data_IF_833968036199
#
_entry.id   IF_833968036199
#
_cell.length_a   1.000
_cell.length_b   1.000
_cell.length_c   1.000
_cell.angle_alpha   90.00
_cell.angle_beta   90.00
_cell.angle_gamma   90.00
#
_symmetry.space_group_name_H-M   'P 1'
#
loop_
_entity.id
_entity.type
_entity.pdbx_description
1 polymer ?
#
# COMPACT_ATOMS: atom_id res chain seq x y z
N UNK A 1 -15.81 3.02 -72.74
CA UNK A 1 -17.04 3.58 -72.93
C UNK A 1 -17.36 3.79 -70.87
N UNK A 2 -16.47 5.04 -70.30
CA UNK A 2 -16.57 5.33 -69.33
C UNK A 2 -18.62 5.62 -68.81
N UNK A 3 -19.01 5.28 -67.54
CA UNK A 3 -19.31 6.19 -66.75
C UNK A 3 -18.95 5.71 -65.48
N UNK A 4 -18.31 6.99 -64.98
CA UNK A 4 -18.52 8.02 -63.88
C UNK A 4 -19.38 7.54 -62.42
N UNK A 5 -18.89 7.83 -62.13
CA UNK A 5 -18.87 8.27 -60.40
C UNK A 5 -19.99 8.06 -59.28
N UNK A 6 -19.93 7.75 -57.91
CA UNK A 6 -20.69 7.99 -56.97
C UNK A 6 -19.65 7.24 -56.06
N UNK A 7 -19.10 7.48 -54.90
CA UNK A 7 -19.81 8.69 -53.89
C UNK A 7 -18.06 9.47 -53.26
N UNK A 8 -18.22 10.03 -52.92
CA UNK A 8 -17.20 10.28 -52.05
C UNK A 8 -17.26 10.14 -50.35
N UNK A 9 -16.59 9.69 -49.79
CA UNK A 9 -17.23 8.81 -48.33
C UNK A 9 -16.08 8.41 -47.80
N UNK A 10 -15.14 9.93 -47.08
CA UNK A 10 -14.49 9.49 -45.71
C UNK A 10 -13.08 8.48 -45.05
N UNK A 11 -12.28 8.83 -45.28
CA UNK A 11 -11.01 8.17 -44.12
C UNK A 11 -10.54 6.88 -44.21
N UNK A 12 -9.59 6.93 -44.95
CA UNK A 12 -8.34 6.76 -44.33
C UNK A 12 -8.47 6.20 -42.48
N UNK A 13 -7.12 4.63 -42.83
CA UNK A 13 -6.73 4.46 -41.84
C UNK A 13 -7.76 3.56 -41.02
N UNK A 14 -8.14 2.26 -41.43
CA UNK A 14 -7.88 1.01 -40.56
C UNK A 14 -7.41 1.20 -38.67
N UNK A 15 -7.45 1.57 -37.79
CA UNK A 15 -7.16 1.59 -36.60
C UNK A 15 -5.73 1.45 -36.15
N UNK A 16 -4.97 2.67 -36.54
CA UNK A 16 -3.71 3.09 -35.88
C UNK A 16 -4.46 3.98 -34.63
N UNK A 17 -4.90 2.96 -33.73
CA UNK A 17 -5.53 4.25 -32.16
C UNK A 17 -4.92 3.49 -31.29
N UNK A 18 -3.61 2.75 -31.20
CA UNK A 18 -2.70 1.96 -29.93
C UNK A 18 -2.29 3.55 -29.48
N UNK A 19 -1.94 4.78 -30.01
CA UNK A 19 -0.92 5.57 -30.03
C UNK A 19 -1.68 7.02 -28.84
N UNK A 20 -2.78 6.81 -28.13
CA UNK A 20 -3.63 8.02 -27.70
C UNK A 20 -3.45 7.81 -26.39
N UNK A 21 -2.79 6.85 -25.44
CA UNK A 21 -3.04 6.37 -23.98
C UNK A 21 -1.69 6.66 -23.57
N UNK A 22 -0.30 7.49 -24.37
CA UNK A 22 0.84 7.93 -23.81
C UNK A 22 0.76 9.18 -23.01
N UNK A 23 -0.45 9.81 -22.35
CA UNK A 23 -0.01 11.38 -22.19
C UNK A 23 -0.65 11.26 -20.62
N UNK A 24 -0.90 9.89 -20.31
CA UNK A 24 -1.40 9.86 -18.46
C UNK A 24 -0.40 9.29 -17.96
N UNK A 25 0.60 9.96 -16.57
CA UNK A 25 1.55 10.04 -16.08
C UNK A 25 1.23 8.91 -15.32
N UNK A 26 1.87 7.50 -15.68
CA UNK A 26 2.27 6.39 -14.89
C UNK A 26 1.44 6.45 -13.31
N UNK A 27 2.13 7.46 -12.44
CA UNK A 27 1.78 7.67 -11.18
C UNK A 27 0.02 7.93 -11.29
N UNK A 28 -1.19 8.43 -11.88
CA UNK A 28 -2.02 8.43 -12.10
C UNK A 28 -2.96 6.68 -11.64
N UNK A 29 -2.39 5.84 -12.44
CA UNK A 29 -3.02 4.54 -12.85
C UNK A 29 -3.04 3.48 -11.49
N UNK A 30 -4.01 2.65 -11.06
CA UNK A 30 -3.93 1.84 -10.35
C UNK A 30 -3.45 0.43 -10.65
N UNK A 31 -2.75 0.07 -9.76
CA UNK A 31 -1.02 -0.73 -9.57
C UNK A 31 -2.39 -2.07 -9.89
N UNK A 32 -3.05 -2.56 -9.01
CA UNK A 32 -3.89 -3.87 -9.37
C UNK A 32 -5.31 -3.32 -10.80
N UNK A 33 -5.58 -2.64 -10.74
CA UNK A 33 -6.24 -2.90 -12.04
C UNK A 33 -6.14 -1.76 -13.28
N UNK A 34 -5.43 -1.16 -13.41
CA UNK A 34 -4.45 -0.38 -14.35
C UNK A 34 -5.20 0.87 -14.79
N UNK A 35 -6.51 0.87 -14.40
CA UNK A 35 -7.07 1.69 -14.91
C UNK A 35 -6.73 3.12 -14.15
N UNK A 36 -7.42 4.47 -14.80
CA UNK A 36 -7.18 5.65 -14.36
C UNK A 36 -7.48 6.07 -12.77
N UNK A 37 -6.95 6.42 -11.94
CA UNK A 37 -7.52 6.72 -10.22
C UNK A 37 -7.87 8.16 -10.61
N UNK A 38 -9.24 8.87 -10.28
CA UNK A 38 -9.55 9.78 -10.21
C UNK A 38 -9.37 10.43 -8.11
N UNK A 39 -8.85 11.37 -7.91
CA UNK A 39 -8.33 12.02 -7.04
C UNK A 39 -9.61 11.69 -5.30
N UNK A 40 -10.70 11.69 -6.16
CA UNK A 40 -11.91 11.11 -5.28
C UNK A 40 -11.68 9.53 -4.57
N UNK A 41 -11.31 8.99 -5.22
CA UNK A 41 -11.03 7.36 -5.05
C UNK A 41 -9.44 7.17 -4.92
N UNK A 42 -8.89 7.68 -5.14
CA UNK A 42 -7.08 7.41 -4.82
C UNK A 42 -6.98 7.01 -3.35
N UNK A 43 -6.17 6.31 -3.45
CA UNK A 43 -5.37 5.88 -2.28
C UNK A 43 -3.98 5.66 -2.56
N UNK A 44 -3.40 6.34 -1.75
CA UNK A 44 -1.84 6.31 -1.68
C UNK A 44 -1.11 5.28 -1.06
N UNK A 45 -0.27 4.36 -0.92
CA UNK A 45 -0.04 3.19 -0.57
C UNK A 45 1.50 3.03 -0.88
N UNK A 46 2.76 2.49 -0.28
CA UNK A 46 4.10 2.40 -0.63
C UNK A 46 4.63 3.14 -1.97
N UNK A 47 4.30 4.46 -2.25
CA UNK A 47 4.60 5.26 -3.17
C UNK A 47 3.49 5.03 -4.37
N UNK A 48 2.47 4.37 -4.72
CA UNK A 48 1.79 3.66 -5.77
C UNK A 48 -0.09 4.09 -5.71
N UNK A 49 -0.08 4.50 -6.51
CA UNK A 49 -1.92 4.85 -6.33
C UNK A 49 -2.78 3.97 -6.57
N UNK A 50 -3.68 3.52 -6.04
CA UNK A 50 -5.04 2.09 -5.74
C UNK A 50 -6.47 3.22 -5.46
N UNK A 51 -7.05 2.16 -6.35
CA UNK A 51 -8.60 2.21 -5.66
C UNK A 51 -8.65 2.35 -4.77
N UNK A 52 -9.69 2.88 -3.65
CA UNK A 52 -10.59 2.49 -2.68
C UNK A 52 -11.67 1.17 -2.86
N UNK A 53 -11.81 0.48 -3.84
CA UNK A 53 -12.25 -0.45 -4.27
C UNK A 53 -11.41 -1.91 -4.50
N UNK A 54 -10.35 -1.48 -4.94
CA UNK A 54 -9.21 -2.14 -5.40
C UNK A 54 -8.21 -2.66 -4.24
N UNK A 55 -7.81 -1.78 -3.10
CA UNK A 55 -7.49 -2.18 -1.81
C UNK A 55 -7.64 -3.03 -1.03
N UNK A 56 -7.41 -4.59 -1.63
CA UNK A 56 -7.79 -5.40 -0.52
C UNK A 56 -6.32 -6.40 -0.50
N UNK A 57 -6.71 -7.45 0.30
CA UNK A 57 -5.65 -8.35 1.05
C UNK A 57 -5.80 -9.13 -0.28
N UNK A 58 -4.37 -10.21 -0.48
CA UNK A 58 -4.19 -11.04 -1.46
C UNK A 58 -5.00 -12.24 -0.91
N UNK A 59 -4.61 -12.63 0.69
CA UNK A 59 -5.09 -13.98 0.99
C UNK A 59 -6.91 -13.83 0.97
N UNK A 60 -7.52 -13.20 1.62
CA UNK A 60 -8.61 -13.12 2.06
C UNK A 60 -9.52 -12.35 1.15
N UNK A 61 -9.14 -11.51 0.38
CA UNK A 61 -10.00 -10.32 -0.65
C UNK A 61 -10.30 -9.55 -0.11
N UNK A 62 -10.30 -9.46 1.43
CA UNK A 62 -11.38 -8.09 2.27
C UNK A 62 -10.85 -7.22 2.03
N UNK A 63 -11.29 -6.24 1.77
CA UNK A 63 -11.78 -4.87 1.76
C UNK A 63 -10.34 -4.26 2.90
N UNK A 64 -8.79 -3.51 2.96
CA UNK A 64 -8.18 -2.79 3.34
C UNK A 64 -8.76 -1.54 3.79
N UNK A 65 -7.77 -0.60 4.68
CA UNK A 65 -7.83 0.63 4.85
C UNK A 65 -6.58 1.46 5.19
N UNK A 66 -5.93 2.42 4.77
CA UNK A 66 -5.00 3.09 5.16
C UNK A 66 -4.45 2.65 7.01
N UNK A 67 -5.13 2.59 7.53
CA UNK A 67 -4.96 2.46 8.97
C UNK A 67 -5.24 0.55 9.40
N UNK A 68 -5.45 0.11 8.80
CA UNK A 68 -5.71 -1.40 8.89
C UNK A 68 -4.88 -2.33 8.02
N UNK A 69 -4.17 -1.73 7.24
CA UNK A 69 -3.29 -3.14 5.84
C UNK A 69 -1.64 -3.10 6.80
N UNK A 70 -1.17 -3.93 5.94
CA UNK A 70 0.48 -4.08 5.53
C UNK A 70 0.88 -4.73 4.20
N UNK A 71 1.99 -4.21 3.89
CA UNK A 71 2.62 -4.40 3.00
C UNK A 71 3.39 -5.40 3.01
N UNK A 72 3.66 -6.08 1.82
CA UNK A 72 4.65 -7.10 1.66
C UNK A 72 5.75 -7.25 0.51
N UNK A 73 6.49 -6.82 -0.45
CA UNK A 73 7.21 -7.27 -1.31
C UNK A 73 6.20 -6.63 -2.83
N UNK A 74 5.60 -5.62 -2.54
CA UNK A 74 4.80 -4.71 -3.41
C UNK A 74 3.27 -5.68 -3.25
N UNK A 75 2.22 -6.69 -2.30
CA UNK A 75 1.64 -6.91 -1.57
C UNK A 75 0.89 -6.40 -1.08
N UNK A 76 -0.04 -6.17 -0.96
CA UNK A 76 -1.02 -5.80 0.53
C UNK A 76 -1.67 -6.75 1.24
N UNK A 77 -2.24 -6.96 2.65
CA UNK A 77 -2.67 -8.21 3.58
C UNK A 77 -3.06 -7.16 4.65
N UNK A 78 -4.05 -7.92 4.99
CA UNK A 78 -4.87 -7.60 6.66
C UNK A 78 -3.16 -7.85 7.59
N UNK A 79 -3.51 -7.34 8.99
CA UNK A 79 -2.83 -7.16 9.83
C UNK A 79 -2.74 -9.38 10.24
N UNK A 80 -3.89 -9.78 10.53
CA UNK A 80 -3.88 -11.18 10.95
C UNK A 80 -2.94 -12.04 9.75
N UNK A 81 -3.40 -11.63 8.38
CA UNK A 81 -2.53 -12.86 7.57
C UNK A 81 -1.31 -12.22 7.35
N UNK A 82 -0.92 -11.46 7.50
CA UNK A 82 0.33 -10.54 7.61
C UNK A 82 1.22 -11.27 9.09
N UNK A 83 0.50 -11.20 10.21
CA UNK A 83 0.82 -12.14 11.41
C UNK A 83 1.01 -13.97 10.94
N UNK A 84 0.62 -14.13 9.93
CA UNK A 84 0.53 -15.66 9.27
C UNK A 84 1.66 -16.08 8.31
N UNK A 85 1.68 -15.41 7.62
CA UNK A 85 2.75 -15.24 6.48
C UNK A 85 4.39 -15.74 7.13
N UNK A 86 4.49 -14.67 8.09
CA UNK A 86 5.81 -14.74 8.34
C UNK A 86 6.01 -15.81 9.85
N UNK A 87 4.80 -16.68 10.30
CA UNK A 87 5.20 -17.59 11.01
C UNK A 87 5.66 -19.06 9.91
N UNK A 88 4.96 -18.61 9.06
CA UNK A 88 5.68 -19.73 8.22
C UNK A 88 6.83 -19.58 7.30
N UNK A 89 7.09 -18.34 7.28
CA UNK A 89 8.30 -18.03 6.66
C UNK A 89 10.09 -17.42 7.73
N UNK A 90 9.83 -17.30 8.49
CA UNK A 90 10.55 -17.37 10.16
C UNK A 90 11.08 -15.83 10.11
N UNK A 91 10.72 -15.21 10.94
CA UNK A 91 11.23 -13.72 11.80
C UNK A 91 10.21 -12.51 12.12
N UNK A 92 10.06 -13.18 13.76
CA UNK A 92 8.79 -11.95 14.28
C UNK A 92 8.96 -10.82 15.02
N UNK A 93 10.36 -10.53 15.94
CA UNK A 93 10.65 -10.08 16.91
C UNK A 93 10.55 -8.44 16.51
N UNK A 94 10.52 -7.65 15.50
CA UNK A 94 10.61 -6.67 15.03
C UNK A 94 9.74 -5.55 14.29
N UNK A 95 8.49 -6.39 13.66
CA UNK A 95 8.13 -5.57 13.04
C UNK A 95 6.49 -4.80 13.14
N UNK A 96 6.11 -5.10 14.38
CA UNK A 96 4.93 -4.31 14.76
C UNK A 96 5.55 -3.39 16.19
N UNK A 97 5.76 -2.25 15.71
CA UNK A 97 6.02 -1.12 16.82
C UNK A 97 4.71 -0.75 17.54
N UNK A 98 5.12 -1.72 18.86
CA UNK A 98 4.24 -2.22 19.94
C UNK A 98 5.29 -2.26 20.95
N UNK A 99 5.97 -1.40 21.35
CA UNK A 99 7.25 -1.67 22.51
C UNK A 99 6.63 -2.56 23.97
N UNK A 100 7.15 -3.93 23.62
CA UNK A 100 6.36 -4.78 25.12
C UNK A 100 6.41 -4.07 26.22
N UNK A 101 5.38 -3.54 26.61
CA UNK A 101 5.11 -2.98 27.61
C UNK A 101 6.01 -3.73 29.10
N UNK A 102 6.75 -4.68 29.31
CA UNK A 102 7.59 -5.63 30.29
C UNK A 102 8.53 -4.92 30.70
N UNK A 103 9.40 -3.83 29.85
CA UNK A 103 10.77 -3.54 30.05
C UNK A 103 10.58 -2.03 31.12
N UNK A 104 9.25 -1.77 31.09
CA UNK A 104 9.59 -0.56 32.26
C UNK A 104 9.56 -1.02 33.96
N UNK A 105 10.12 -1.99 34.09
CA UNK A 105 9.85 -2.77 35.38
C UNK A 105 11.28 -2.33 35.77
N UNK A 106 12.36 -2.53 34.98
CA UNK A 106 13.89 -2.83 35.46
C UNK A 106 14.46 -1.23 35.61
N UNK A 107 14.00 -0.21 35.80
CA UNK A 107 14.48 0.83 35.40
C UNK A 107 14.42 1.40 36.84
N UNK A 108 12.76 1.25 37.26
CA UNK A 108 11.92 1.36 38.56
C UNK A 108 12.69 0.75 40.03
N UNK A 109 14.04 0.57 39.78
CA UNK A 109 14.47 -0.60 41.16
C UNK A 109 15.56 -0.23 41.48
N UNK A 110 16.56 0.78 40.30
CA UNK A 110 17.89 0.88 40.41
C UNK A 110 18.02 2.56 40.86
N UNK A 111 17.04 3.34 41.04
CA UNK A 111 17.01 4.58 41.18
C UNK A 111 16.51 4.85 42.70
N UNK A 112 15.89 3.48 43.36
CA UNK A 112 15.03 3.85 44.91
C UNK A 112 16.77 3.85 46.05
N UNK A 113 17.62 3.11 45.27
CA UNK A 113 18.62 3.07 46.61
C UNK A 113 19.91 3.80 46.32
N UNK A 114 19.74 4.81 45.48
CA UNK A 114 20.76 5.94 45.78
C UNK A 114 20.07 7.33 46.51
N UNK A 115 19.22 7.20 46.30
CA UNK A 115 18.00 8.32 47.34
C UNK A 115 18.54 8.25 49.04
N UNK A 116 18.13 6.94 49.06
CA UNK A 116 18.40 6.93 50.97
C UNK A 116 19.66 7.20 50.90
N UNK A 117 21.01 6.93 50.48
CA UNK A 117 22.29 7.25 50.89
C UNK A 117 22.79 8.74 51.11
N UNK A 118 21.67 9.81 50.29
CA UNK A 118 22.28 11.27 50.68
C UNK A 118 21.30 12.00 51.86
N UNK A 119 20.41 10.88 52.22
CA UNK A 119 19.48 11.83 53.46
C UNK A 119 20.15 10.98 55.02
N UNK A 120 21.20 10.25 54.85
CA UNK A 120 21.62 9.19 56.29
C UNK A 120 23.53 10.06 55.97
N UNK A 121 23.46 11.04 55.85
CA UNK A 121 25.40 11.47 56.04
C UNK A 121 25.00 13.08 55.62
N UNK A 122 23.78 13.12 57.21
CA UNK A 122 24.47 14.92 57.76
C UNK A 122 24.62 14.24 59.00
#
# INVERSE_FOLDING_TARGET
>A
MQPTILYIGRCSRVVQCSKALHLIPESELCTVCRKRVYPMECLIADKHNFHKSCFRCEHCSGKLSLGNYASLHGRMYCKPHFKQLFKSKGNYDEGFGQTPHKDLWINSVLIQSLISFFSVKR
#
